data_IF_066514687823
#
_entry.id   IF_066514687823
#
_cell.length_a   1.000
_cell.length_b   1.000
_cell.length_c   1.000
_cell.angle_alpha   90.00
_cell.angle_beta   90.00
_cell.angle_gamma   90.00
#
_symmetry.space_group_name_H-M   'P 1'
#
loop_
_entity.id
_entity.type
_entity.pdbx_description
1 polymer ?
#
# COMPACT_ATOMS: atom_id res chain seq x y z
N UNK A 1 11.17 18.01 -4.50
CA UNK A 1 10.05 16.25 -4.44
C UNK A 1 10.32 15.79 -5.03
N UNK A 2 10.37 14.66 -4.37
CA UNK A 2 10.85 12.76 -4.78
C UNK A 2 9.72 12.49 -5.47
N UNK A 3 9.77 11.75 -6.67
CA UNK A 3 8.33 11.70 -7.16
C UNK A 3 7.84 9.74 -6.55
N UNK A 4 6.73 9.78 -6.56
CA UNK A 4 6.00 9.18 -6.04
C UNK A 4 5.91 7.98 -6.97
N UNK A 5 7.37 6.94 -6.86
CA UNK A 5 7.04 5.72 -8.45
C UNK A 5 7.12 4.66 -7.67
N UNK A 6 6.82 4.08 -6.53
CA UNK A 6 6.04 2.72 -5.87
C UNK A 6 4.78 2.95 -5.62
N UNK A 7 3.96 2.21 -5.39
CA UNK A 7 2.87 1.72 -5.17
C UNK A 7 3.10 0.08 -4.37
N UNK A 8 2.79 0.80 -3.30
CA UNK A 8 2.78 -0.34 -2.48
C UNK A 8 1.80 -1.20 -1.15
N UNK A 9 1.89 -2.15 -1.37
CA UNK A 9 0.40 -2.82 -0.62
C UNK A 9 1.07 -3.91 0.78
N UNK A 10 0.30 -2.69 1.89
CA UNK A 10 0.54 -3.43 3.28
C UNK A 10 -0.70 -4.32 3.65
N UNK A 11 -0.22 -5.82 4.12
CA UNK A 11 -1.43 -6.51 5.03
C UNK A 11 -1.13 -6.61 6.43
N UNK A 12 -2.13 -6.03 7.13
CA UNK A 12 -1.75 -6.56 8.45
C UNK A 12 -1.78 -8.04 9.44
N UNK A 13 -0.54 -8.01 9.84
CA UNK A 13 -0.35 -9.59 10.32
C UNK A 13 -1.27 -10.12 11.44
N UNK A 14 -2.46 -8.97 12.18
CA UNK A 14 -3.30 -9.88 13.17
C UNK A 14 -4.40 -9.61 12.23
N UNK A 15 -4.61 -8.61 11.25
CA UNK A 15 -6.07 -9.05 10.45
C UNK A 15 -5.92 -9.63 8.91
N UNK A 16 -6.09 -10.65 8.68
CA UNK A 16 -5.63 -11.02 7.57
C UNK A 16 -6.20 -10.75 6.36
N UNK A 17 -7.51 -9.94 7.01
CA UNK A 17 -8.18 -9.80 5.20
C UNK A 17 -8.18 -8.25 5.38
N UNK A 18 -7.07 -7.66 5.75
CA UNK A 18 -7.13 -6.06 5.78
C UNK A 18 -5.56 -6.07 5.18
N UNK A 19 -5.98 -5.37 3.99
CA UNK A 19 -4.59 -4.47 3.37
C UNK A 19 -4.86 -2.78 3.26
N UNK A 20 -3.99 -2.55 3.45
CA UNK A 20 -3.71 -0.90 2.80
C UNK A 20 -2.95 -0.81 1.45
N UNK A 21 -3.19 0.10 0.44
CA UNK A 21 -3.08 0.35 -0.61
C UNK A 21 -2.46 1.93 -0.86
N UNK A 22 -0.99 2.06 -1.38
CA UNK A 22 -0.54 3.87 -1.52
C UNK A 22 -0.02 3.75 -2.16
N UNK A 23 0.86 5.05 -2.59
CA UNK A 23 1.80 5.18 -3.75
C UNK A 23 3.01 6.13 -2.17
N UNK A 24 3.73 6.22 -2.80
CA UNK A 24 5.24 6.69 -1.82
C UNK A 24 6.61 6.92 -3.08
N UNK A 25 7.72 7.25 -2.29
CA UNK A 25 9.24 8.02 -2.84
C UNK A 25 10.00 7.18 -1.75
N UNK A 26 9.03 6.52 -0.53
CA UNK A 26 9.77 6.29 0.47
C UNK A 26 8.79 4.41 0.80
N UNK A 27 8.72 3.76 0.61
CA UNK A 27 8.81 2.37 1.42
C UNK A 27 8.73 1.96 2.10
N UNK A 28 10.03 2.09 3.12
CA UNK A 28 10.09 1.59 4.28
C UNK A 28 10.50 2.59 5.37
N UNK A 29 10.31 3.71 5.00
CA UNK A 29 10.20 5.33 5.91
C UNK A 29 8.40 4.83 6.11
N UNK A 30 7.51 4.71 4.88
CA UNK A 30 5.68 5.04 4.84
C UNK A 30 5.52 3.46 5.73
N UNK A 31 6.82 2.49 5.93
CA UNK A 31 5.95 0.91 6.37
C UNK A 31 6.07 1.72 8.02
N UNK A 32 7.23 1.87 9.13
CA UNK A 32 7.16 2.51 10.14
C UNK A 32 6.64 3.96 10.62
N UNK A 33 5.78 4.74 9.46
CA UNK A 33 4.95 5.56 9.66
C UNK A 33 3.57 4.70 10.36
N UNK A 34 3.58 3.91 9.25
CA UNK A 34 2.07 2.72 9.43
C UNK A 34 2.29 2.04 10.81
N UNK A 35 3.60 1.95 11.36
CA UNK A 35 3.81 0.78 12.54
C UNK A 35 3.68 1.42 13.60
N UNK A 36 4.37 2.76 13.36
CA UNK A 36 4.60 3.76 14.85
C UNK A 36 3.01 3.96 15.27
N UNK A 37 1.73 3.75 14.68
CA UNK A 37 0.49 4.11 14.86
C UNK A 37 0.27 5.41 15.09
N UNK A 38 0.78 6.72 14.19
CA UNK A 38 0.61 7.71 14.00
C UNK A 38 -0.65 7.78 13.32
N UNK A 39 -0.97 7.21 12.36
CA UNK A 39 -2.40 7.12 11.81
C UNK A 39 -2.99 6.64 12.32
N UNK A 40 -4.43 7.34 12.63
CA UNK A 40 -5.42 6.95 13.84
C UNK A 40 -6.61 5.95 12.80
N UNK A 41 -6.23 5.80 11.78
CA UNK A 41 -7.05 4.74 10.83
C UNK A 41 -6.41 3.65 10.39
N UNK A 42 -4.92 3.21 10.43
CA UNK A 42 -4.15 2.45 10.01
C UNK A 42 -3.68 1.56 11.89
N UNK A 43 -3.31 2.68 12.91
CA UNK A 43 -3.55 2.20 13.84
C UNK A 43 -3.94 1.15 15.13
N UNK A 44 -5.05 0.57 14.41
CA UNK A 44 -5.89 -0.56 15.10
C UNK A 44 -5.52 -1.80 14.84
N UNK A 45 -4.34 -1.59 13.45
CA UNK A 45 -4.29 -3.09 12.62
C UNK A 45 -2.46 -3.25 12.49
N UNK A 46 -2.34 -2.47 13.12
CA UNK A 46 -0.67 -3.03 13.39
C UNK A 46 -0.46 -4.13 13.71
N UNK A 47 1.06 -4.94 13.76
CA UNK A 47 1.84 -4.71 12.62
C UNK A 47 1.11 -4.84 11.40
N UNK A 48 2.01 -3.48 10.48
CA UNK A 48 1.77 -3.89 9.07
C UNK A 48 2.70 -4.60 8.59
N UNK A 49 3.06 -5.74 7.64
CA UNK A 49 4.25 -6.06 6.98
C UNK A 49 3.61 -5.22 5.43
N UNK A 50 5.42 -5.14 4.86
CA UNK A 50 5.07 -5.15 3.52
C UNK A 50 4.65 -6.52 2.34
N UNK A 51 3.47 -6.93 1.18
CA UNK A 51 2.68 -7.53 0.66
C UNK A 51 3.54 -7.80 -0.45
N UNK A 52 2.94 -6.78 -1.42
CA UNK A 52 3.40 -6.39 -2.50
C UNK A 52 4.33 -4.95 -2.56
N UNK A 53 5.40 -4.81 -3.52
CA UNK A 53 5.91 -3.09 -3.79
C UNK A 53 5.64 -3.50 -5.29
N UNK A 54 5.28 -2.69 -6.33
CA UNK A 54 5.75 -2.24 -7.13
C UNK A 54 5.95 -1.06 -8.01
N UNK A 55 7.37 -0.90 -8.23
CA UNK A 55 7.72 0.24 -9.04
C UNK A 55 7.55 0.59 -10.51
N UNK A 56 7.12 1.73 -10.72
CA UNK A 56 7.31 2.44 -12.03
C UNK A 56 8.52 3.53 -12.82
N UNK A 57 8.88 2.96 -13.73
CA UNK A 57 9.81 4.31 -14.01
C UNK A 57 9.19 6.12 -13.86
N UNK A 58 7.54 6.10 -14.10
CA UNK A 58 7.07 7.49 -13.95
C UNK A 58 5.99 7.22 -12.67
N UNK A 59 6.03 8.34 -12.22
CA UNK A 59 4.62 8.85 -11.09
C UNK A 59 2.92 8.99 -11.41
N UNK A 60 3.16 9.20 -12.75
CA UNK A 60 1.69 9.25 -13.41
C UNK A 60 1.03 7.64 -13.51
N UNK A 61 2.18 6.64 -14.12
CA UNK A 61 1.73 5.16 -13.62
C UNK A 61 1.25 4.45 -12.51
N UNK A 62 2.28 5.15 -11.95
CA UNK A 62 2.41 4.45 -9.96
C UNK A 62 0.85 4.81 -9.76
N UNK A 63 0.76 6.22 -9.84
CA UNK A 63 -0.41 7.11 -9.57
C UNK A 63 -1.94 6.19 -9.96
N UNK A 64 -2.01 6.10 -11.43
CA UNK A 64 -3.12 5.26 -12.00
C UNK A 64 -3.27 4.02 -11.62
N UNK A 65 -1.99 3.85 -11.12
CA UNK A 65 -2.31 2.14 -11.03
C UNK A 65 -2.52 2.33 -9.44
N UNK A 66 -2.41 3.01 -8.34
CA UNK A 66 -2.68 2.76 -7.06
C UNK A 66 -4.33 3.04 -7.15
N UNK A 67 -4.77 4.61 -7.90
CA UNK A 67 -6.20 4.74 -8.46
C UNK A 67 -7.10 3.13 -8.68
N UNK A 68 -6.43 2.56 -9.71
CA UNK A 68 -6.78 1.20 -10.11
C UNK A 68 -6.76 0.14 -9.22
N UNK A 69 -5.67 -0.01 -7.92
CA UNK A 69 -6.29 -1.19 -7.38
C UNK A 69 -7.54 -0.67 -5.62
N UNK A 70 -7.67 0.90 -5.86
CA UNK A 70 -8.52 1.20 -5.13
C UNK A 70 -9.90 1.08 -5.33
N UNK A 71 -10.28 1.20 -6.53
CA UNK A 71 -11.27 0.46 -7.32
C UNK A 71 -11.89 -0.66 -7.25
N UNK A 72 -13.23 -1.03 -7.83
CA UNK A 72 -13.57 -2.27 -7.61
C UNK A 72 -13.30 -3.49 -7.93
N UNK A 73 -13.08 -2.86 -9.43
CA UNK A 73 -12.08 -4.23 -10.02
C UNK A 73 -11.32 -4.27 -9.70
N UNK A 74 -10.12 -3.38 -8.83
CA UNK A 74 -8.79 -3.20 -8.73
C UNK A 74 -8.50 -4.17 -7.25
N UNK A 75 -9.46 -3.83 -6.70
CA UNK A 75 -9.68 -4.74 -5.27
C UNK A 75 -9.68 -6.22 -5.54
N UNK A 76 -10.90 -6.62 -6.27
CA UNK A 76 -10.81 -8.10 -7.04
C UNK A 76 -9.84 -8.66 -7.70
N UNK A 77 -8.57 -7.73 -8.54
CA UNK A 77 -7.65 -8.23 -9.06
C UNK A 77 -6.59 -8.29 -7.81
N UNK A 78 -6.47 -7.45 -7.13
CA UNK A 78 -5.87 -7.53 -5.91
C UNK A 78 -5.63 -8.75 -4.94
N UNK A 79 -7.45 -8.89 -4.78
CA UNK A 79 -7.57 -10.45 -3.90
C UNK A 79 -6.95 -11.48 -4.53
N UNK A 80 -7.15 -11.33 -5.74
CA UNK A 80 -6.73 -12.74 -7.03
C UNK A 80 -5.25 -12.87 -6.87
N UNK A 81 -5.01 -12.09 -7.62
CA UNK A 81 -3.51 -11.69 -7.26
C UNK A 81 -2.16 -12.10 -6.23
N UNK A 82 -2.69 -11.26 -5.33
CA UNK A 82 -1.52 -10.71 -4.14
C UNK A 82 -2.45 -11.83 -3.16
N UNK A 83 -3.20 -12.32 -2.85
CA UNK A 83 -3.93 -13.06 -1.65
C UNK A 83 -2.96 -14.44 -1.78
#
# INVERSE_FOLDING_TARGET
MQARRWVYVLKSVVESSRYYVGSTSDVQGRLEEHNSGICRHTNKHRPWAIHVVIEFPDERRAVAFEEYLKSGSGRAFAKRHFE
#
